data_IF_301256201987
#
_entry.id   IF_301256201987
#
_cell.length_a   1.000
_cell.length_b   1.000
_cell.length_c   1.000
_cell.angle_alpha   90.00
_cell.angle_beta   90.00
_cell.angle_gamma   90.00
#
_symmetry.space_group_name_H-M   'P 1'
#
loop_
_entity.id
_entity.type
_entity.pdbx_description
1 polymer ?
#
# COMPACT_ATOMS: atom_id res chain seq x y z
N UNK A 1 4.46 -32.15 -24.60
CA UNK A 1 5.34 -31.22 -24.91
C UNK A 1 6.18 -30.87 -23.64
N UNK A 2 5.16 -30.72 -22.31
CA UNK A 2 5.47 -30.43 -21.11
C UNK A 2 5.92 -31.61 -20.57
N UNK A 3 6.04 -32.62 -20.42
CA UNK A 3 6.30 -33.92 -19.64
C UNK A 3 7.71 -33.98 -19.26
N UNK A 4 8.37 -33.21 -20.40
CA UNK A 4 10.05 -33.25 -20.29
C UNK A 4 10.14 -31.95 -19.79
N UNK A 5 9.46 -30.91 -19.23
CA UNK A 5 9.76 -30.01 -18.28
C UNK A 5 9.59 -30.39 -16.68
N UNK A 6 10.75 -30.34 -16.01
CA UNK A 6 10.62 -30.81 -14.60
C UNK A 6 9.92 -29.64 -14.22
N UNK A 7 9.63 -29.66 -13.07
CA UNK A 7 9.19 -28.85 -11.78
C UNK A 7 10.65 -28.38 -11.15
N UNK A 8 10.18 -26.50 -11.29
CA UNK A 8 11.50 -25.75 -11.23
C UNK A 8 11.56 -24.47 -11.94
N UNK A 9 12.73 -23.72 -11.75
CA UNK A 9 13.47 -23.36 -12.79
C UNK A 9 13.89 -23.90 -14.74
N UNK A 10 13.08 -23.49 -15.36
CA UNK A 10 13.56 -24.03 -16.68
C UNK A 10 13.86 -22.48 -17.80
N UNK A 11 14.56 -22.80 -18.93
CA UNK A 11 14.66 -21.68 -19.51
C UNK A 11 15.02 -22.41 -21.21
N UNK A 12 14.55 -21.57 -21.93
CA UNK A 12 14.21 -21.99 -23.38
C UNK A 12 15.24 -20.84 -23.89
N UNK A 13 16.15 -21.30 -24.98
CA UNK A 13 17.39 -20.64 -25.39
C UNK A 13 17.06 -20.73 -27.55
N UNK A 14 17.12 -19.42 -27.70
CA UNK A 14 16.80 -19.97 -29.56
C UNK A 14 17.64 -19.06 -30.19
N UNK A 15 18.45 -19.90 -30.96
CA UNK A 15 19.56 -19.43 -31.79
C UNK A 15 18.91 -19.27 -33.39
N UNK A 16 18.91 -17.85 -33.28
CA UNK A 16 18.28 -17.44 -35.12
C UNK A 16 19.35 -17.07 -35.72
N UNK A 17 19.99 -17.90 -36.72
CA UNK A 17 21.04 -17.91 -37.71
C UNK A 17 20.13 -17.45 -39.23
N UNK A 18 21.21 -16.27 -39.66
CA UNK A 18 19.94 -15.88 -41.08
C UNK A 18 21.37 -15.92 -41.85
N UNK A 19 21.31 -15.80 -43.20
CA UNK A 19 22.78 -15.79 -44.09
C UNK A 19 22.80 -14.35 -44.56
N UNK A 20 21.75 -13.37 -44.01
CA UNK A 20 22.18 -11.74 -43.51
C UNK A 20 23.34 -11.05 -43.19
N UNK A 21 23.65 -12.18 -42.04
CA UNK A 21 24.39 -11.75 -40.59
C UNK A 21 25.18 -13.23 -40.47
N UNK A 22 26.88 -12.88 -40.19
CA UNK A 22 27.24 -13.57 -40.10
C UNK A 22 27.55 -14.25 -38.35
N UNK A 23 26.97 -13.50 -37.38
CA UNK A 23 26.88 -13.81 -36.47
C UNK A 23 25.30 -14.45 -35.81
N UNK A 24 25.14 -15.46 -34.98
CA UNK A 24 23.91 -16.00 -34.58
C UNK A 24 23.57 -14.50 -33.55
N UNK A 25 21.82 -14.44 -33.61
CA UNK A 25 21.51 -13.92 -32.83
C UNK A 25 21.13 -15.24 -31.90
N UNK A 26 20.89 -14.88 -30.21
CA UNK A 26 20.30 -15.45 -29.18
C UNK A 26 19.43 -14.51 -28.13
N UNK A 27 17.71 -15.43 -28.11
CA UNK A 27 17.15 -14.98 -27.29
C UNK A 27 16.97 -15.99 -26.23
N UNK A 28 16.87 -15.66 -24.99
CA UNK A 28 17.06 -16.62 -23.95
C UNK A 28 15.37 -15.74 -22.72
N UNK A 29 14.39 -16.71 -22.89
CA UNK A 29 13.71 -16.63 -21.25
C UNK A 29 13.80 -17.66 -20.58
N UNK A 30 13.48 -17.19 -19.17
CA UNK A 30 13.74 -18.16 -18.08
C UNK A 30 12.21 -18.10 -17.41
N UNK A 31 11.72 -19.79 -16.90
CA UNK A 31 10.23 -19.47 -16.52
C UNK A 31 10.23 -20.38 -15.15
N UNK A 32 9.18 -20.86 -14.19
CA UNK A 32 9.29 -21.61 -13.56
C UNK A 32 7.96 -22.58 -13.74
N UNK A 33 8.18 -23.76 -13.49
CA UNK A 33 7.05 -24.82 -13.68
C UNK A 33 6.59 -25.27 -12.50
N UNK A 34 5.67 -24.83 -11.87
CA UNK A 34 4.84 -26.10 -10.58
C UNK A 34 4.15 -26.95 -10.73
N UNK A 35 5.00 -28.03 -9.70
CA UNK A 35 3.57 -29.23 -9.86
C UNK A 35 1.78 -29.19 -9.82
N UNK A 36 1.61 -28.03 -8.63
CA UNK A 36 0.64 -27.84 -8.87
C UNK A 36 0.46 -25.73 -9.44
N UNK A 37 -1.32 -25.66 -9.95
CA UNK A 37 -1.78 -24.46 -9.64
C UNK A 37 -1.20 -23.63 -8.69
N UNK A 38 -0.10 -23.75 -8.27
CA UNK A 38 -0.49 -22.59 -6.94
C UNK A 38 -0.38 -21.11 -7.41
N UNK A 39 -1.34 -20.32 -6.90
CA UNK A 39 -1.18 -18.61 -7.01
C UNK A 39 0.39 -18.66 -6.71
N UNK A 40 0.93 -17.55 -7.06
CA UNK A 40 1.98 -16.78 -6.56
C UNK A 40 1.47 -16.29 -4.86
N UNK A 41 2.73 -17.12 -4.17
CA UNK A 41 2.31 -16.91 -2.88
C UNK A 41 2.28 -15.27 -2.80
N UNK A 42 1.10 -14.86 -2.45
CA UNK A 42 0.83 -13.41 -2.05
C UNK A 42 1.10 -13.46 -0.04
N UNK A 43 2.22 -12.20 -0.28
CA UNK A 43 2.74 -12.34 0.85
C UNK A 43 1.80 -11.52 1.06
N UNK A 44 0.85 -12.13 2.36
CA UNK A 44 0.15 -11.19 3.02
C UNK A 44 0.71 -10.25 4.29
N UNK A 45 1.27 -8.85 3.41
CA UNK A 45 2.01 -8.17 4.20
C UNK A 45 0.78 -7.77 5.23
N UNK A 46 1.53 -8.50 6.09
CA UNK A 46 0.33 -8.43 7.93
C UNK A 46 0.62 -6.75 8.53
N UNK A 47 -0.58 -6.12 7.74
CA UNK A 47 -0.74 -4.31 8.32
C UNK A 47 -0.87 -4.37 9.30
N UNK A 48 -1.34 -5.21 10.35
CA UNK A 48 -0.94 -5.88 11.58
C UNK A 48 0.21 -4.75 11.92
N UNK A 49 1.38 -4.96 11.77
CA UNK A 49 2.53 -4.27 12.25
C UNK A 49 2.72 -2.86 12.13
N UNK A 50 1.44 -2.43 11.15
CA UNK A 50 1.46 -0.84 10.64
C UNK A 50 0.31 -0.73 11.87
N UNK A 51 0.38 -1.30 13.11
CA UNK A 51 -0.08 -0.50 13.99
C UNK A 51 0.26 1.18 14.56
N UNK A 52 -0.26 1.74 13.82
CA UNK A 52 -0.41 3.31 14.23
C UNK A 52 -0.84 3.02 16.02
N UNK A 53 0.30 3.52 16.12
CA UNK A 53 0.31 3.58 17.69
C UNK A 53 -0.84 4.91 18.10
N UNK A 54 -2.62 4.53 18.14
CA UNK A 54 -3.43 5.99 18.22
C UNK A 54 -2.78 6.39 19.44
N UNK A 55 -1.98 8.04 19.23
CA UNK A 55 -1.85 8.47 20.35
C UNK A 55 -2.47 9.26 20.82
N UNK A 56 -3.72 8.64 21.56
CA UNK A 56 -5.02 9.70 22.10
C UNK A 56 -5.11 10.72 22.60
N UNK A 57 -3.71 11.26 22.73
CA UNK A 57 -2.98 12.56 22.60
C UNK A 57 -3.29 13.38 21.96
N UNK A 58 -3.32 13.38 20.23
CA UNK A 58 -3.36 14.15 19.36
C UNK A 58 -4.87 14.39 19.24
N UNK A 59 -5.27 13.79 20.33
CA UNK A 59 -7.53 14.38 20.11
C UNK A 59 -7.81 14.84 20.83
N UNK A 60 -7.29 14.59 22.11
CA UNK A 60 -7.76 15.57 23.28
C UNK A 60 -7.39 17.37 23.05
N UNK A 61 -6.29 17.54 22.76
CA UNK A 61 -5.97 19.13 22.13
C UNK A 61 -7.01 19.70 21.19
N UNK A 62 -7.40 19.11 20.03
CA UNK A 62 -8.50 19.81 19.12
C UNK A 62 -9.70 20.22 20.44
N UNK A 63 -10.11 18.66 20.57
CA UNK A 63 -11.47 18.86 21.53
C UNK A 63 -11.50 20.33 22.96
N UNK A 64 -10.39 20.64 23.64
CA UNK A 64 -10.21 21.56 24.43
C UNK A 64 -10.42 22.42 24.40
N UNK A 65 -10.09 22.85 22.70
CA UNK A 65 -10.01 24.26 21.96
C UNK A 65 -11.01 24.46 21.83
N UNK A 66 -12.46 23.59 21.36
CA UNK A 66 -13.49 24.10 21.41
C UNK A 66 -14.33 24.36 22.26
N UNK A 67 -13.86 23.67 23.28
CA UNK A 67 -15.08 24.16 24.66
C UNK A 67 -14.46 25.40 25.17
N UNK A 68 -13.45 25.68 25.21
CA UNK A 68 -13.00 27.45 25.44
C UNK A 68 -13.60 28.26 24.33
N UNK A 69 -13.49 27.85 23.19
CA UNK A 69 -14.38 28.79 22.09
C UNK A 69 -15.62 29.10 22.27
N UNK A 70 -16.34 28.06 22.80
CA UNK A 70 -17.35 28.02 23.04
C UNK A 70 -18.19 28.88 24.31
N UNK A 71 -17.19 28.58 25.70
CA UNK A 71 -17.04 29.14 26.86
C UNK A 71 -17.18 30.46 26.48
N UNK A 72 -16.42 31.31 25.80
CA UNK A 72 -16.01 32.58 25.70
C UNK A 72 -17.60 33.35 25.00
N UNK A 73 -17.30 32.65 23.73
CA UNK A 73 -18.96 33.12 23.03
C UNK A 73 -19.79 32.99 23.84
N UNK A 74 -20.53 32.01 24.76
CA UNK A 74 -21.82 32.10 24.98
C UNK A 74 -21.30 32.59 26.31
N UNK A 75 -20.39 33.17 27.03
CA UNK A 75 -19.90 34.18 27.81
C UNK A 75 -20.03 35.84 27.63
N UNK A 76 -19.82 36.36 26.55
CA UNK A 76 -19.94 36.98 25.85
C UNK A 76 -21.51 37.49 25.69
N UNK A 77 -21.88 36.35 24.97
CA UNK A 77 -23.42 36.73 24.49
C UNK A 77 -24.06 37.06 25.97
N UNK A 78 -24.10 36.54 26.86
CA UNK A 78 -24.61 36.56 28.12
C UNK A 78 -24.19 38.20 28.42
N UNK A 79 -23.07 38.41 28.68
CA UNK A 79 -22.73 39.95 29.01
C UNK A 79 -23.08 40.97 28.71
N UNK A 80 -23.30 40.84 27.54
CA UNK A 80 -23.76 41.42 26.31
C UNK A 80 -25.35 41.60 26.27
N UNK A 81 -26.32 40.66 26.14
CA UNK A 81 -27.81 40.55 26.43
C UNK A 81 -28.05 41.28 28.08
N UNK A 82 -27.00 40.57 29.19
CA UNK A 82 -27.33 41.46 30.65
C UNK A 82 -27.23 43.36 30.68
N UNK A 83 -26.31 43.60 29.89
CA UNK A 83 -25.73 45.16 29.29
C UNK A 83 -27.11 45.91 28.67
N UNK A 84 -27.90 45.29 28.05
CA UNK A 84 -28.94 45.77 27.12
C UNK A 84 -30.57 45.97 27.91
N UNK A 85 -30.61 45.45 28.96
CA UNK A 85 -31.73 45.41 29.69
C UNK A 85 -31.83 46.53 31.23
N UNK A 86 -30.34 46.57 31.08
CA UNK A 86 -30.35 47.62 31.98
C UNK A 86 -29.95 49.51 31.42
#
# INVERSE_FOLDING_TARGET
>A
ITEKLQPGANSIKVFAISNSVLKPDFYESSFLISKNNVELPSAMISISNIENKINHNTWMIPSILIIVIIGVITYAKIKVNRNRQE
#
